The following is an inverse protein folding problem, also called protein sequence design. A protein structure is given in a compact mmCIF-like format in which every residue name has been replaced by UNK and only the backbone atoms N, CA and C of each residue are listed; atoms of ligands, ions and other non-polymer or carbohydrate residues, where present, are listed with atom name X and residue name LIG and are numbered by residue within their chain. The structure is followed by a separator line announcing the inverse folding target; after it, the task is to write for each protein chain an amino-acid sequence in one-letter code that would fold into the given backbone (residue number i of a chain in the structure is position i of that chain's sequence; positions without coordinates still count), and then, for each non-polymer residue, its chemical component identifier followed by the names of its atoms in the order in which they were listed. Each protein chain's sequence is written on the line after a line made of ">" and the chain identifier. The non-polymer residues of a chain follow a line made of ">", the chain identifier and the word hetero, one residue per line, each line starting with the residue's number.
data_IF_451455823345
#
_entry.id   IF_451455823345
#
_cell.length_a   1.000
_cell.length_b   1.000
_cell.length_c   1.000
_cell.angle_alpha   90.00
_cell.angle_beta   90.00
_cell.angle_gamma   90.00
#
_symmetry.space_group_name_H-M   'P 1'
#
loop_
_entity.id
_entity.type
_entity.pdbx_description
1 polymer ?
#
# COMPACT_ATOMS: atom_id res chain seq x y z
N UNK A 1 -105.79 -15.32 -13.94
CA UNK A 1 -105.06 -15.34 -15.54
C UNK A 1 -103.76 -14.22 -15.62
N UNK A 2 -103.16 -14.81 -15.57
CA UNK A 2 -101.77 -14.24 -16.27
C UNK A 2 -102.01 -13.44 -17.34
N UNK A 3 -101.31 -12.68 -18.01
CA UNK A 3 -99.65 -12.33 -17.49
C UNK A 3 -98.66 -11.58 -18.00
N UNK A 4 -97.55 -11.10 -17.64
CA UNK A 4 -96.19 -10.71 -18.43
C UNK A 4 -96.44 -9.14 -18.44
N UNK A 5 -95.29 -8.86 -17.65
CA UNK A 5 -94.13 -7.70 -17.89
C UNK A 5 -93.06 -8.21 -18.06
N UNK A 6 -92.32 -8.28 -18.95
CA UNK A 6 -90.90 -8.74 -19.15
C UNK A 6 -89.56 -7.19 -19.70
N UNK A 7 -88.58 -7.49 -19.44
CA UNK A 7 -87.47 -6.63 -19.70
C UNK A 7 -87.01 -5.95 -19.00
N UNK A 8 -85.55 -5.26 -18.22
CA UNK A 8 -84.55 -5.93 -19.27
C UNK A 8 -83.02 -6.34 -18.38
N UNK A 9 -82.55 -6.88 -18.59
CA UNK A 9 -81.07 -7.30 -18.18
C UNK A 9 -80.11 -5.75 -18.25
N UNK A 10 -79.28 -5.88 -16.84
CA UNK A 10 -78.49 -4.95 -17.25
C UNK A 10 -77.52 -5.22 -16.04
N UNK A 11 -76.27 -5.78 -17.20
CA UNK A 11 -74.82 -6.90 -16.66
C UNK A 11 -74.28 -5.51 -16.38
N UNK A 12 -74.00 -5.00 -15.27
CA UNK A 12 -72.93 -4.01 -14.03
C UNK A 12 -71.52 -5.06 -13.73
N UNK A 13 -70.46 -5.37 -15.03
CA UNK A 13 -69.74 -6.26 -14.85
C UNK A 13 -68.39 -5.10 -13.82
N UNK A 14 -68.92 -5.28 -12.28
CA UNK A 14 -68.09 -4.96 -11.68
C UNK A 14 -66.51 -5.37 -11.54
N UNK A 15 -65.81 -4.66 -12.20
CA UNK A 15 -64.28 -5.25 -12.00
C UNK A 15 -63.74 -4.37 -10.66
N UNK A 16 -63.74 -5.13 -9.43
CA UNK A 16 -63.07 -5.33 -8.82
C UNK A 16 -61.55 -5.41 -8.83
N UNK A 17 -60.87 -4.64 -9.09
CA UNK A 17 -59.41 -4.20 -8.86
C UNK A 17 -58.94 -4.61 -7.20
N UNK A 18 -58.26 -5.81 -6.71
CA UNK A 18 -57.95 -6.05 -5.52
C UNK A 18 -56.68 -6.03 -5.44
N UNK A 19 -56.89 -4.47 -4.65
CA UNK A 19 -55.82 -3.40 -3.73
C UNK A 19 -55.06 -4.55 -2.48
N UNK A 20 -54.29 -5.12 -3.72
CA UNK A 20 -53.52 -6.29 -2.26
C UNK A 20 -52.28 -5.65 -1.81
N UNK A 21 -52.83 -4.61 -0.45
CA UNK A 21 -52.16 -3.22 0.13
C UNK A 21 -51.20 -4.41 1.24
N UNK A 22 -50.51 -5.33 0.63
CA UNK A 22 -49.49 -5.47 1.65
C UNK A 22 -47.93 -5.04 1.89
N UNK A 23 -48.06 -4.74 3.07
CA UNK A 23 -47.22 -3.45 3.47
C UNK A 23 -45.53 -4.57 3.74
N UNK A 24 -45.08 -3.30 3.26
CA UNK A 24 -43.60 -3.37 2.48
C UNK A 24 -42.92 -4.18 4.01
N UNK A 25 -41.76 -5.18 3.94
CA UNK A 25 -41.35 -5.48 5.52
C UNK A 25 -40.47 -4.34 5.53
N UNK A 26 -40.50 -4.19 7.16
CA UNK A 26 -39.49 -3.66 7.80
C UNK A 26 -38.03 -4.06 7.63
N UNK A 27 -37.02 -3.32 7.13
CA UNK A 27 -35.45 -3.76 6.62
C UNK A 27 -35.27 -3.52 7.70
N UNK A 28 -34.09 -4.71 7.61
CA UNK A 28 -33.22 -4.38 9.25
C UNK A 28 -31.88 -5.34 8.84
N UNK A 29 -30.76 -4.11 9.16
CA UNK A 29 -29.22 -4.37 9.47
C UNK A 29 -28.92 -4.77 10.40
N UNK A 30 -28.14 -5.83 10.11
CA UNK A 30 -27.03 -5.86 11.31
C UNK A 30 -25.67 -6.49 11.36
N UNK A 31 -24.80 -6.71 12.07
CA UNK A 31 -23.84 -7.35 11.66
C UNK A 31 -23.30 -8.73 11.61
N UNK A 32 -22.55 -9.35 11.01
CA UNK A 32 -22.46 -11.17 11.25
C UNK A 32 -21.57 -10.95 12.94
N UNK A 33 -21.77 -11.97 13.26
CA UNK A 33 -21.48 -12.11 14.85
C UNK A 33 -22.07 -11.41 15.76
N UNK A 34 -22.84 -9.96 15.61
CA UNK A 34 -23.48 -9.65 16.56
C UNK A 34 -24.93 -10.02 16.47
N UNK A 35 -25.88 -8.94 17.28
CA UNK A 35 -27.19 -9.81 17.29
C UNK A 35 -28.02 -8.65 16.41
N UNK A 36 -29.15 -9.06 15.67
CA UNK A 36 -31.01 -8.37 15.30
C UNK A 36 -31.43 -8.30 16.17
N UNK A 37 -32.13 -6.99 16.59
CA UNK A 37 -33.20 -6.44 17.14
C UNK A 37 -34.26 -7.03 15.88
N UNK A 38 -35.40 -7.59 16.03
CA UNK A 38 -36.64 -8.00 15.21
C UNK A 38 -37.89 -7.42 15.91
N UNK A 39 -38.33 -6.16 15.76
CA UNK A 39 -39.54 -5.79 16.68
C UNK A 39 -41.03 -6.17 15.54
N UNK A 40 -41.73 -6.13 16.74
CA UNK A 40 -42.92 -6.72 16.05
C UNK A 40 -43.73 -5.83 15.58
N UNK A 41 -43.58 -4.53 16.62
CA UNK A 41 -44.23 -3.35 16.29
C UNK A 41 -45.15 -3.25 16.86
N UNK A 42 -46.34 -4.37 17.86
CA UNK A 42 -46.93 -4.26 18.43
C UNK A 42 -47.43 -3.05 19.27
N UNK A 43 -48.21 -1.88 19.48
CA UNK A 43 -48.92 -1.24 20.24
C UNK A 43 -49.27 -1.33 21.21
N UNK A 44 -50.06 -2.60 21.45
CA UNK A 44 -50.73 -3.39 22.61
C UNK A 44 -51.86 -2.48 23.01
N UNK A 45 -52.39 -1.42 22.50
CA UNK A 45 -53.20 -0.23 22.98
C UNK A 45 -54.64 -1.04 23.66
N UNK A 46 -54.78 -1.98 24.09
CA UNK A 46 -55.61 -2.45 24.75
C UNK A 46 -55.29 -3.12 26.59
N UNK A 47 -53.99 -2.75 26.57
CA UNK A 47 -52.80 -3.32 27.77
C UNK A 47 -53.31 -4.94 27.88
N UNK A 48 -53.40 -5.71 26.57
CA UNK A 48 -53.64 -7.39 27.03
C UNK A 48 -52.49 -7.59 27.45
N UNK A 49 -52.72 -8.95 28.60
CA UNK A 49 -51.31 -9.21 28.94
C UNK A 49 -51.16 -9.99 28.80
N UNK A 50 -49.77 -10.48 28.78
CA UNK A 50 -48.61 -12.00 27.61
C UNK A 50 -49.10 -13.08 28.62
N UNK A 51 -49.93 -13.12 29.30
CA UNK A 51 -50.76 -14.27 30.31
C UNK A 51 -51.92 -14.71 29.14
N UNK A 52 -52.17 -13.50 28.28
CA UNK A 52 -53.36 -13.96 27.43
C UNK A 52 -53.37 -13.88 25.96
N UNK A 53 -51.70 -13.84 25.57
CA UNK A 53 -51.38 -14.04 24.54
C UNK A 53 -50.38 -15.33 24.22
N UNK A 54 -50.11 -15.55 22.72
CA UNK A 54 -49.01 -16.61 21.70
C UNK A 54 -48.66 -15.27 21.03
N UNK A 55 -46.99 -15.33 21.02
CA UNK A 55 -46.43 -14.60 20.08
C UNK A 55 -45.56 -15.38 19.78
N UNK A 56 -44.85 -14.89 18.60
CA UNK A 56 -43.92 -15.88 17.89
C UNK A 56 -43.52 -15.18 16.75
N UNK A 57 -41.83 -15.42 16.57
CA UNK A 57 -41.43 -15.56 15.03
C UNK A 57 -40.92 -16.50 14.41
N UNK A 58 -41.00 -16.28 13.31
CA UNK A 58 -40.62 -17.56 12.30
C UNK A 58 -39.38 -17.05 10.98
N UNK A 59 -39.35 -17.63 10.15
CA UNK A 59 -38.53 -17.19 9.15
C UNK A 59 -39.33 -17.64 7.99
N UNK A 60 -38.95 -16.89 6.58
CA UNK A 60 -39.40 -17.53 5.35
C UNK A 60 -39.76 -19.39 4.95
N UNK A 61 -38.94 -19.87 5.81
CA UNK A 61 -39.33 -21.46 5.86
C UNK A 61 -40.74 -21.66 6.82
N UNK A 62 -40.84 -20.79 7.34
CA UNK A 62 -41.52 -20.89 8.97
C UNK A 62 -41.14 -21.90 10.05
N UNK A 63 -39.39 -21.80 9.67
CA UNK A 63 -39.23 -22.12 11.19
C UNK A 63 -38.90 -21.22 12.04
N UNK A 64 -39.58 -21.71 13.41
CA UNK A 64 -39.95 -20.96 14.73
C UNK A 64 -38.72 -20.51 15.39
N UNK A 65 -38.28 -19.56 15.50
CA UNK A 65 -37.43 -19.06 16.15
C UNK A 65 -37.55 -18.24 17.92
N UNK A 66 -38.48 -18.45 18.20
CA UNK A 66 -39.03 -18.56 19.54
C UNK A 66 -40.25 -18.06 19.59
N UNK A 67 -41.09 -18.86 20.83
CA UNK A 67 -42.65 -18.89 20.98
C UNK A 67 -43.05 -18.34 22.27
N UNK A 68 -43.46 -17.52 22.76
CA UNK A 68 -44.28 -16.87 24.47
C UNK A 68 -45.71 -17.37 24.43
N UNK A 69 -45.64 -18.53 24.99
CA UNK A 69 -46.81 -19.30 25.38
C UNK A 69 -47.50 -18.46 27.18
N UNK A 70 -48.62 -17.67 26.72
CA UNK A 70 -48.99 -17.32 27.92
C UNK A 70 -47.94 -16.69 29.17
N UNK A 71 -46.81 -15.93 28.64
CA UNK A 71 -46.08 -15.61 29.56
C UNK A 71 -45.07 -16.33 29.70
N UNK A 72 -45.21 -17.58 29.13
CA UNK A 72 -43.75 -17.99 29.54
C UNK A 72 -43.31 -18.34 28.00
N UNK A 73 -41.61 -18.75 28.03
CA UNK A 73 -41.44 -19.15 26.80
C UNK A 73 -41.27 -20.67 26.31
N UNK A 74 -41.31 -21.07 25.47
CA UNK A 74 -41.66 -22.59 25.15
C UNK A 74 -40.84 -22.56 24.01
N UNK A 75 -39.40 -23.85 24.47
CA UNK A 75 -38.55 -24.24 23.93
C UNK A 75 -39.22 -25.64 23.04
N UNK A 76 -40.07 -26.07 23.02
CA UNK A 76 -40.42 -27.24 22.08
C UNK A 76 -41.24 -27.30 20.96
N UNK A 77 -41.33 -25.69 20.26
CA UNK A 77 -41.36 -25.63 19.10
C UNK A 77 -40.74 -24.95 18.30
N UNK A 78 -39.45 -23.90 19.42
CA UNK A 78 -38.37 -23.45 18.71
C UNK A 78 -37.27 -24.40 17.83
N UNK A 79 -36.92 -24.29 15.96
CA UNK A 79 -36.41 -24.69 15.35
C UNK A 79 -34.33 -24.76 15.46
N UNK A 80 -33.97 -25.92 15.70
CA UNK A 80 -32.79 -26.17 15.98
C UNK A 80 -31.72 -25.47 15.55
N UNK A 81 -31.66 -24.39 14.40
CA UNK A 81 -31.24 -23.03 14.01
C UNK A 81 -31.82 -22.09 15.06
N UNK A 82 -32.18 -21.71 15.75
CA UNK A 82 -32.22 -20.33 16.54
C UNK A 82 -32.36 -21.30 18.04
N UNK A 83 -32.54 -22.23 18.24
CA UNK A 83 -32.51 -22.85 19.71
C UNK A 83 -31.31 -22.22 20.71
N UNK A 84 -31.33 -21.19 21.81
CA UNK A 84 -30.43 -21.06 22.93
C UNK A 84 -29.97 -19.40 21.85
N UNK A 85 -30.60 -18.85 20.78
CA UNK A 85 -29.99 -18.01 20.13
C UNK A 85 -30.81 -16.47 20.30
N UNK A 86 -32.02 -17.05 20.64
CA UNK A 86 -32.84 -16.04 20.65
C UNK A 86 -33.15 -15.65 22.26
N UNK A 87 -33.58 -14.31 22.23
CA UNK A 87 -34.34 -13.52 23.57
C UNK A 87 -35.38 -12.70 23.22
N UNK A 88 -36.60 -12.85 23.94
CA UNK A 88 -37.69 -11.62 23.61
C UNK A 88 -38.17 -10.38 24.90
N UNK A 89 -38.09 -9.41 24.24
CA UNK A 89 -38.24 -8.18 25.34
C UNK A 89 -39.39 -7.66 25.28
N UNK A 90 -40.56 -8.16 26.41
CA UNK A 90 -41.59 -7.38 26.49
C UNK A 90 -41.35 -6.29 26.38
N UNK A 91 -41.40 -5.05 26.57
CA UNK A 91 -41.07 -4.08 26.55
C UNK A 91 -40.89 -3.41 25.63
N UNK A 92 -40.38 -3.87 24.73
CA UNK A 92 -40.35 -3.05 23.07
C UNK A 92 -40.69 -3.98 22.22
N UNK A 93 -41.42 -4.95 22.94
CA UNK A 93 -42.25 -6.56 21.98
C UNK A 93 -41.06 -6.62 20.59
N UNK A 94 -39.81 -6.89 21.18
CA UNK A 94 -38.66 -6.93 19.80
C UNK A 94 -38.26 -8.48 20.42
N UNK A 95 -37.62 -9.29 19.23
CA UNK A 95 -36.84 -10.44 19.76
C UNK A 95 -35.70 -10.22 19.16
N UNK A 96 -34.43 -10.81 19.89
CA UNK A 96 -33.27 -10.41 19.64
C UNK A 96 -32.76 -11.71 19.45
N UNK A 97 -31.74 -11.86 18.22
CA UNK A 97 -31.32 -13.12 17.34
C UNK A 97 -29.92 -12.30 17.46
N UNK A 98 -29.22 -13.47 18.44
CA UNK A 98 -27.62 -13.30 18.65
C UNK A 98 -26.79 -14.42 17.94
N UNK A 99 -25.36 -13.70 17.64
CA UNK A 99 -24.36 -14.25 16.95
C UNK A 99 -25.06 -14.77 15.98
N UNK A 100 -25.16 -13.68 14.73
CA UNK A 100 -25.41 -14.10 13.58
C UNK A 100 -24.86 -14.35 12.51
N UNK A 101 -25.40 -15.39 11.94
CA UNK A 101 -24.80 -15.65 10.50
C UNK A 101 -25.65 -14.80 8.76
N UNK A 102 -24.54 -15.34 8.07
CA UNK A 102 -24.91 -14.92 6.98
C UNK A 102 -25.94 -15.74 6.24
N UNK A 103 -26.27 -16.73 7.21
CA UNK A 103 -27.64 -17.76 6.55
C UNK A 103 -28.67 -17.64 7.48
N UNK A 104 -29.02 -16.32 8.08
CA UNK A 104 -30.02 -15.87 8.67
C UNK A 104 -30.21 -14.34 7.90
N UNK A 105 -29.54 -14.21 7.08
CA UNK A 105 -30.38 -12.97 6.41
C UNK A 105 -32.22 -13.59 5.02
N UNK A 106 -32.81 -12.92 5.88
CA UNK A 106 -33.81 -13.77 5.07
C UNK A 106 -35.10 -12.35 5.23
N UNK A 107 -36.41 -13.29 5.15
CA UNK A 107 -37.66 -12.87 5.49
C UNK A 107 -38.18 -13.16 6.88
N UNK A 108 -38.92 -12.48 7.97
CA UNK A 108 -38.88 -12.89 9.04
C UNK A 108 -40.25 -12.06 9.62
N UNK A 109 -41.19 -13.10 10.17
CA UNK A 109 -42.33 -12.92 10.71
C UNK A 109 -43.04 -12.80 12.40
N UNK A 110 -43.27 -11.53 12.88
CA UNK A 110 -43.57 -11.86 14.46
C UNK A 110 -45.41 -12.14 14.12
N UNK A 111 -46.16 -12.74 14.78
CA UNK A 111 -47.47 -13.39 14.86
C UNK A 111 -48.04 -12.66 16.38
N UNK A 112 -48.83 -12.64 16.05
CA UNK A 112 -49.52 -12.84 17.98
C UNK A 112 -50.79 -13.03 18.04
N UNK A 113 -51.36 -14.01 18.47
CA UNK A 113 -52.46 -14.47 18.55
C UNK A 113 -53.24 -14.14 20.17
N UNK A 114 -54.02 -13.83 20.31
CA UNK A 114 -54.96 -13.48 22.08
C UNK A 114 -55.91 -14.85 22.12
N UNK A 115 -55.37 -15.73 22.74
CA UNK A 115 -56.03 -16.59 23.74
C UNK A 115 -57.55 -16.49 23.93
N UNK A 116 -58.60 -16.90 23.28
CA UNK A 116 -59.84 -16.77 23.52
C UNK A 116 -60.73 -17.94 23.86
N UNK A 117 -61.25 -18.46 25.45
CA UNK A 117 -62.02 -19.39 25.31
C UNK A 117 -62.50 -20.41 23.75
N UNK A 118 -62.87 -19.31 23.16
CA UNK A 118 -63.28 -20.15 21.63
C UNK A 118 -62.17 -20.58 20.67
N UNK A 119 -60.62 -20.16 21.04
CA UNK A 119 -59.59 -20.60 20.06
C UNK A 119 -58.60 -19.53 20.20
N UNK A 120 -57.90 -19.39 19.37
CA UNK A 120 -56.66 -18.45 19.02
C UNK A 120 -57.01 -17.70 18.29
N UNK A 121 -57.29 -16.14 18.38
CA UNK A 121 -57.48 -15.13 17.02
C UNK A 121 -56.21 -14.49 16.73
N UNK A 122 -55.57 -14.19 15.59
CA UNK A 122 -54.73 -13.51 15.35
C UNK A 122 -54.69 -11.89 15.13
N UNK A 123 -54.52 -11.12 16.29
CA UNK A 123 -54.63 -10.02 16.74
C UNK A 123 -53.26 -8.86 16.06
N UNK A 124 -52.57 -9.29 15.66
CA UNK A 124 -50.86 -8.22 14.93
C UNK A 124 -50.48 -9.26 13.89
N UNK A 125 -49.67 -9.03 13.23
CA UNK A 125 -48.47 -9.31 12.44
C UNK A 125 -48.07 -8.67 11.86
N UNK A 126 -46.48 -8.78 11.98
CA UNK A 126 -45.46 -7.82 11.55
C UNK A 126 -44.58 -8.43 10.55
N UNK A 127 -43.94 -8.23 9.46
CA UNK A 127 -43.10 -8.50 8.06
C UNK A 127 -42.06 -7.91 8.66
N UNK A 128 -40.74 -8.75 8.57
CA UNK A 128 -39.05 -7.89 8.56
C UNK A 128 -38.27 -8.66 7.27
N UNK A 129 -36.80 -7.82 6.68
CA UNK A 129 -36.47 -8.56 6.38
C UNK A 129 -35.12 -7.96 6.55
N UNK A 130 -34.07 -9.17 7.33
CA UNK A 130 -32.90 -8.85 7.89
C UNK A 130 -31.87 -8.76 6.77
N UNK A 131 -31.22 -7.90 6.72
CA UNK A 131 -29.63 -8.05 5.76
C UNK A 131 -28.61 -7.94 6.70
N UNK A 132 -27.60 -9.51 6.93
CA UNK A 132 -26.63 -9.73 7.43
C UNK A 132 -25.42 -8.64 6.48
N UNK A 133 -24.77 -8.35 7.38
CA UNK A 133 -23.35 -7.46 6.89
C UNK A 133 -22.16 -8.26 7.33
N UNK A 134 -20.40 -8.05 7.01
CA UNK A 134 -19.59 -8.28 7.34
C UNK A 134 -18.42 -7.45 7.04
N UNK A 135 -18.05 -6.58 7.59
CA UNK A 135 -16.84 -5.97 7.42
C UNK A 135 -15.27 -6.31 6.92
N UNK A 136 -15.15 -6.48 5.73
CA UNK A 136 -13.83 -6.82 5.20
C UNK A 136 -12.62 -6.24 6.05
N UNK A 137 -12.08 -7.38 6.24
CA UNK A 137 -10.35 -6.57 6.49
C UNK A 137 -9.92 -5.50 6.27
N UNK A 138 -9.33 -4.52 6.86
CA UNK A 138 -8.76 -3.17 6.04
C UNK A 138 -7.50 -4.34 5.44
N UNK A 139 -7.51 -3.74 3.53
CA UNK A 139 -6.62 -4.51 2.76
C UNK A 139 -5.00 -4.44 3.11
N UNK A 140 -4.55 -5.45 2.95
CA UNK A 140 -2.94 -5.75 3.16
C UNK A 140 -2.37 -5.98 2.12
N UNK A 141 -1.37 -5.18 2.10
CA UNK A 141 -0.60 -5.23 0.92
C UNK A 141 0.94 -5.78 1.27
N UNK A 142 1.33 -6.85 0.45
CA UNK A 142 2.17 -8.08 0.31
C UNK A 142 2.95 -7.84 -1.09
N UNK A 143 4.32 -7.05 -0.90
CA UNK A 143 5.04 -7.08 -1.98
C UNK A 143 5.41 -9.03 -2.43
N UNK A 144 5.66 -9.52 -3.77
CA UNK A 144 6.14 -11.02 -3.78
C UNK A 144 7.57 -10.79 -4.42
N UNK A 145 8.12 -9.35 -4.97
CA UNK A 145 9.10 -9.28 -5.09
C UNK A 145 9.56 -8.70 -4.62
N UNK A 146 11.30 -8.41 -4.70
CA UNK A 146 12.04 -6.63 -4.75
C UNK A 146 11.47 -6.40 -6.07
N UNK A 147 11.73 -5.03 -5.76
CA UNK A 147 11.36 -3.83 -7.24
C UNK A 147 12.69 -4.48 -8.13
N UNK A 148 12.57 -4.41 -9.23
CA UNK A 148 13.05 -5.67 -10.23
C UNK A 148 14.66 -4.43 -11.19
N UNK A 149 14.94 -4.22 -11.72
CA UNK A 149 15.65 -3.69 -12.46
C UNK A 149 14.69 -2.86 -13.87
N UNK A 150 13.60 -3.57 -13.88
CA UNK A 150 12.84 -3.15 -15.06
C UNK A 150 11.86 -2.32 -14.20
N UNK A 151 11.76 -1.83 -13.05
CA UNK A 151 11.46 -0.56 -12.79
C UNK A 151 9.97 -1.23 -12.29
N UNK A 152 9.84 -2.27 -11.96
CA UNK A 152 8.34 -2.68 -11.49
C UNK A 152 8.53 -3.75 -9.69
N UNK A 153 7.25 -3.78 -9.46
CA UNK A 153 7.17 -4.42 -8.15
C UNK A 153 5.74 -5.50 -8.25
N UNK A 154 6.13 -6.56 -8.12
CA UNK A 154 5.21 -7.75 -8.02
C UNK A 154 4.58 -7.58 -6.78
N UNK A 155 2.83 -7.32 -6.48
CA UNK A 155 2.95 -7.32 -5.31
C UNK A 155 1.33 -8.17 -4.95
N UNK A 156 0.77 -8.79 -4.35
CA UNK A 156 -0.82 -9.05 -3.74
C UNK A 156 -1.12 -8.08 -2.85
N UNK A 157 -2.72 -7.44 -3.08
CA UNK A 157 -3.25 -7.21 -2.03
C UNK A 157 -4.50 -8.13 -1.73
N UNK A 158 -4.64 -8.25 -0.55
CA UNK A 158 -5.62 -9.11 0.18
C UNK A 158 -6.91 -8.06 1.35
N UNK A 159 -8.23 -9.18 1.57
CA UNK A 159 -8.87 -8.79 2.03
C UNK A 159 -10.14 -9.87 2.58
N UNK A 160 -10.11 -9.79 3.93
CA UNK A 160 -10.93 -11.45 4.40
C UNK A 160 -12.12 -11.15 4.91
N UNK A 161 -12.76 -12.15 5.09
CA UNK A 161 -14.15 -12.01 6.62
C UNK A 161 -15.21 -11.17 6.04
N UNK A 162 -15.37 -10.70 4.99
CA UNK A 162 -16.64 -9.55 4.27
C UNK A 162 -17.93 -10.20 3.69
N UNK A 163 -18.96 -9.60 4.01
CA UNK A 163 -20.14 -9.83 3.08
C UNK A 163 -21.21 -8.65 3.15
N UNK A 164 -21.67 -8.60 2.47
CA UNK A 164 -21.98 -9.18 0.69
C UNK A 164 -20.73 -9.26 -0.31
N UNK A 165 -20.80 -9.79 -1.55
CA UNK A 165 -19.66 -9.77 -2.20
C UNK A 165 -18.96 -8.51 -2.90
N UNK A 166 -17.85 -8.02 -3.25
CA UNK A 166 -17.31 -6.49 -3.80
C UNK A 166 -16.89 -6.38 -4.88
N UNK A 167 -17.19 -5.25 -5.21
CA UNK A 167 -16.89 -5.01 -6.59
C UNK A 167 -15.72 -4.77 -7.09
N UNK A 168 -14.98 -4.17 -6.77
CA UNK A 168 -13.62 -3.52 -7.51
C UNK A 168 -12.53 -4.35 -6.33
N UNK A 169 -11.24 -4.65 -6.61
CA UNK A 169 -10.42 -4.23 -5.77
C UNK A 169 -9.45 -3.85 -6.75
N UNK A 170 -8.38 -2.70 -6.90
CA UNK A 170 -7.55 -1.93 -7.17
C UNK A 170 -5.92 -1.42 -6.85
N UNK A 171 -5.23 -1.06 -7.49
CA UNK A 171 -3.87 -0.64 -6.60
C UNK A 171 -3.60 0.55 -7.25
N UNK A 172 -3.34 1.85 -6.34
CA UNK A 172 -3.48 3.34 -6.33
C UNK A 172 -1.66 3.30 -6.08
N UNK A 173 -1.06 3.71 -7.24
CA UNK A 173 0.20 4.36 -7.09
C UNK A 173 0.01 6.11 -6.93
N UNK A 174 0.47 6.46 -6.04
CA UNK A 174 0.72 7.90 -5.58
C UNK A 174 2.31 8.25 -6.25
N UNK A 175 2.68 9.26 -6.79
CA UNK A 175 3.53 10.07 -6.87
C UNK A 175 3.52 11.38 -6.23
N UNK A 176 4.48 12.44 -6.21
CA UNK A 176 4.39 13.48 -6.46
C UNK A 176 3.44 14.53 -7.64
N UNK A 177 3.93 14.41 -8.68
CA UNK A 177 3.14 14.59 -9.71
C UNK A 177 1.99 13.65 -10.48
N UNK A 178 1.74 12.53 -9.88
CA UNK A 178 0.96 11.62 -10.28
C UNK A 178 0.14 10.70 -9.67
N UNK A 179 -1.17 10.06 -9.94
CA UNK A 179 -1.84 9.37 -9.51
C UNK A 179 -2.22 7.96 -10.53
N UNK A 180 -1.91 7.07 -10.41
CA UNK A 180 -2.10 5.91 -11.27
C UNK A 180 -2.88 4.67 -10.32
N UNK A 181 -4.09 4.92 -10.75
CA UNK A 181 -4.94 3.29 -10.60
C UNK A 181 -4.60 2.35 -11.70
N UNK A 182 -4.24 1.06 -11.12
CA UNK A 182 -4.13 -0.64 -11.72
C UNK A 182 -5.18 -1.47 -11.58
N UNK A 183 -6.20 -1.60 -12.19
CA UNK A 183 -7.08 -2.80 -12.32
C UNK A 183 -7.05 -4.27 -11.86
N UNK A 184 -7.55 -4.86 -10.66
CA UNK A 184 -6.98 -6.20 -10.45
C UNK A 184 -8.03 -7.42 -10.74
N UNK A 185 -7.59 -8.19 -11.61
CA UNK A 185 -8.65 -9.14 -12.12
C UNK A 185 -8.55 -10.00 -10.43
N UNK A 186 -9.54 -9.05 -9.67
CA UNK A 186 -10.18 -9.80 -8.05
C UNK A 186 -10.91 -11.52 -8.03
N UNK A 187 -9.81 -11.91 -7.67
CA UNK A 187 -9.95 -13.83 -7.19
C UNK A 187 -10.99 -13.16 -5.93
N UNK A 188 -11.79 -14.49 -5.56
CA UNK A 188 -12.81 -14.17 -4.86
C UNK A 188 -12.96 -16.09 -4.40
N UNK A 189 -12.70 -16.32 -2.92
CA UNK A 189 -13.31 -16.97 -2.26
C UNK A 189 -14.20 -16.81 -1.45
N UNK A 190 -14.65 -17.62 -1.09
CA UNK A 190 -15.84 -18.09 -0.07
C UNK A 190 -16.45 -18.99 0.72
N UNK A 191 -15.94 -19.34 2.24
CA UNK A 191 -16.40 -19.73 3.04
C UNK A 191 -17.51 -20.84 3.06
N UNK A 192 -17.67 -22.10 2.85
CA UNK A 192 -18.99 -22.73 2.94
C UNK A 192 -19.70 -22.74 4.31
N UNK A 193 -19.13 -22.57 5.24
CA UNK A 193 -19.55 -22.68 6.65
C UNK A 193 -20.28 -21.37 7.09
N UNK A 194 -19.48 -20.18 6.86
CA UNK A 194 -20.00 -18.78 7.58
C UNK A 194 -20.73 -18.11 6.05
N UNK A 195 -20.40 -18.07 5.07
CA UNK A 195 -20.88 -17.46 3.55
C UNK A 195 -19.98 -16.57 3.49
N UNK A 196 -19.05 -16.01 4.56
CA UNK A 196 -17.89 -14.85 4.23
C UNK A 196 -16.92 -15.52 2.80
N UNK A 197 -16.45 -13.93 2.50
CA UNK A 197 -15.77 -13.46 0.79
C UNK A 197 -14.19 -12.98 1.99
N UNK A 198 -13.45 -13.95 1.05
CA UNK A 198 -12.41 -13.37 1.19
C UNK A 198 -11.40 -13.07 -0.41
N UNK A 199 -11.09 -12.02 -0.64
CA UNK A 199 -10.63 -11.78 -1.90
C UNK A 199 -9.04 -11.03 -2.02
N UNK A 200 -8.77 -11.05 -3.57
CA UNK A 200 -7.35 -10.82 -3.90
C UNK A 200 -7.25 -10.16 -4.83
N UNK A 201 -6.18 -9.73 -4.88
CA UNK A 201 -5.57 -8.91 -6.40
C UNK A 201 -4.10 -9.37 -6.53
N UNK A 202 -3.47 -9.85 -7.40
CA UNK A 202 -1.70 -9.96 -7.80
C UNK A 202 -1.62 -8.75 -9.08
N UNK A 203 -0.78 -8.01 -9.01
CA UNK A 203 -0.63 -7.29 -9.92
C UNK A 203 1.18 -6.73 -10.23
N UNK A 204 1.40 -6.33 -11.45
CA UNK A 204 2.99 -5.88 -11.15
C UNK A 204 2.98 -4.49 -11.67
N UNK A 205 3.21 -3.38 -10.63
CA UNK A 205 2.97 -2.24 -10.92
C UNK A 205 4.18 -1.29 -11.42
N UNK A 206 4.30 -0.69 -12.63
CA UNK A 206 5.49 -0.46 -13.34
C UNK A 206 5.18 1.20 -12.36
N UNK A 207 6.93 1.71 -12.11
CA UNK A 207 6.80 3.11 -12.26
C UNK A 207 7.60 3.85 -13.11
N UNK A 208 6.79 4.58 -14.09
CA UNK A 208 7.26 5.34 -14.85
C UNK A 208 8.07 6.14 -14.60
N UNK A 209 7.96 7.59 -13.72
CA UNK A 209 8.63 8.57 -13.23
C UNK A 209 9.90 7.92 -12.06
N UNK A 210 10.46 7.58 -12.34
CA UNK A 210 11.78 7.20 -10.99
C UNK A 210 12.52 8.50 -10.31
N UNK A 211 11.59 9.48 -10.11
CA UNK A 211 12.29 10.66 -9.43
C UNK A 211 11.67 11.11 -8.44
N UNK A 212 11.29 10.46 -7.80
CA UNK A 212 10.24 10.61 -6.68
C UNK A 212 9.89 9.72 -5.55
N UNK A 213 9.53 9.57 -4.37
CA UNK A 213 9.43 8.74 -3.41
C UNK A 213 8.02 8.22 -3.66
N UNK A 214 7.65 6.79 -3.73
CA UNK A 214 6.24 6.78 -3.86
C UNK A 214 5.60 5.96 -2.95
N UNK A 215 3.70 6.40 -3.09
CA UNK A 215 3.37 5.60 -1.93
C UNK A 215 1.55 4.85 -2.98
N UNK A 216 2.05 3.39 -2.21
CA UNK A 216 1.47 2.37 -2.61
C UNK A 216 0.15 2.38 -1.85
N UNK A 217 -1.14 2.23 -2.53
CA UNK A 217 -2.61 2.03 -1.82
C UNK A 217 -2.92 0.45 -2.08
N UNK A 218 -3.61 -0.17 -2.06
CA UNK A 218 -4.94 -1.06 -2.19
C UNK A 218 -6.32 -0.51 -1.47
N UNK A 219 -6.91 -0.64 -2.68
CA UNK A 219 -8.33 -0.08 -2.76
C UNK A 219 -9.15 -1.07 -2.77
N UNK A 220 -10.13 -1.54 -1.67
CA UNK A 220 -11.65 -2.49 -1.58
C UNK A 220 -12.56 -1.60 -2.34
N UNK A 221 -13.57 -2.09 -3.10
CA UNK A 221 -14.89 -1.64 -2.90
C UNK A 221 -16.28 -2.02 -3.04
N UNK A 222 -17.13 -1.66 -1.67
CA UNK A 222 -18.03 -2.05 -1.78
C UNK A 222 -19.04 -1.65 -1.91
N UNK A 223 -20.81 -2.11 -2.06
CA UNK A 223 -21.83 -1.13 -2.40
C UNK A 223 -21.89 0.04 -1.40
N UNK A 224 -21.31 0.45 -0.06
CA UNK A 224 -21.47 1.03 0.88
C UNK A 224 -20.55 1.45 1.25
N UNK A 225 -18.79 0.86 1.04
CA UNK A 225 -17.99 1.55 1.49
C UNK A 225 -16.21 1.89 0.38
N UNK A 226 -15.47 2.12 0.47
CA UNK A 226 -14.48 1.90 0.10
C UNK A 226 -13.26 2.13 0.68
N UNK A 227 -12.38 1.06 1.39
CA UNK A 227 -11.44 0.75 2.21
C UNK A 227 -10.03 1.01 1.97
N UNK A 228 -9.50 1.82 2.12
CA UNK A 228 -7.80 1.94 1.69
C UNK A 228 -6.77 0.86 2.73
N UNK A 229 -5.86 0.34 2.60
CA UNK A 229 -4.42 0.05 2.85
C UNK A 229 -3.74 0.96 4.05
N UNK A 230 -2.77 -0.10 4.96
CA UNK A 230 -2.04 1.05 5.14
C UNK A 230 -1.06 1.52 3.93
N UNK A 231 -0.44 2.52 3.32
CA UNK A 231 0.51 3.18 2.75
C UNK A 231 1.73 2.07 2.87
N UNK A 232 2.11 1.37 1.62
CA UNK A 232 3.25 1.41 1.64
C UNK A 232 4.14 2.20 0.74
N UNK A 233 5.26 2.31 1.37
CA UNK A 233 6.14 3.96 0.86
C UNK A 233 7.04 2.82 0.19
N UNK A 234 7.66 3.35 -1.02
CA UNK A 234 8.70 3.42 -1.94
C UNK A 234 9.77 4.34 -1.74
N UNK A 235 10.44 5.05 -1.10
CA UNK A 235 11.64 5.93 -0.78
C UNK A 235 12.87 5.40 -2.21
N UNK A 236 13.19 6.22 -2.50
CA UNK A 236 14.18 5.90 -3.59
C UNK A 236 15.88 6.70 -2.63
N UNK A 237 16.57 5.78 -2.46
CA UNK A 237 17.96 5.94 -1.88
C UNK A 237 18.76 6.99 -3.05
N UNK A 238 18.36 7.82 -1.91
CA UNK A 238 19.49 9.33 -2.97
C UNK A 238 21.02 9.00 -3.20
N UNK A 239 21.51 9.06 -4.48
CA UNK A 239 22.76 8.30 -4.64
C UNK A 239 23.65 8.70 -3.69
N UNK A 240 24.30 7.79 -3.01
CA UNK A 240 25.78 8.03 -1.87
C UNK A 240 26.45 9.06 -3.11
N UNK A 241 26.64 9.98 -2.50
CA UNK A 241 28.35 11.21 -3.20
C UNK A 241 28.82 10.34 -3.30
N UNK A 242 29.74 10.44 -4.43
CA UNK A 242 30.76 9.59 -4.79
C UNK A 242 31.46 9.49 -3.61
N UNK A 243 32.49 8.64 -3.23
CA UNK A 243 33.34 8.88 -2.06
C UNK A 243 34.80 10.36 -1.96
N UNK A 244 34.27 10.96 -0.99
CA UNK A 244 35.02 11.79 -1.48
C UNK A 244 36.83 11.96 -1.20
N UNK A 245 37.26 11.57 -2.69
CA UNK A 245 38.75 11.11 -2.46
C UNK A 245 39.69 12.41 -2.51
N UNK A 246 39.42 13.58 -1.36
CA UNK A 246 40.18 14.56 -0.86
C UNK A 246 40.03 14.64 0.41
N UNK A 247 41.20 13.98 1.24
CA UNK A 247 42.12 13.94 2.43
C UNK A 247 43.49 14.29 2.13
N UNK A 248 44.08 12.94 1.26
CA UNK A 248 45.24 13.09 1.03
C UNK A 248 46.46 14.52 0.74
N UNK A 249 45.59 15.60 -0.14
CA UNK A 249 46.16 16.74 -0.28
C UNK A 249 46.50 17.51 1.16
N UNK A 250 45.47 17.76 2.19
CA UNK A 250 45.88 18.40 3.46
C UNK A 250 46.94 17.56 4.31
N UNK A 251 47.18 16.34 4.03
CA UNK A 251 48.06 15.48 4.88
C UNK A 251 49.30 15.83 4.13
N UNK A 252 49.48 15.84 2.38
CA UNK A 252 51.53 16.20 1.88
C UNK A 252 52.19 17.24 2.31
N UNK A 253 50.41 18.28 2.46
CA UNK A 253 51.40 19.81 2.54
C UNK A 253 52.48 19.98 3.89
N UNK A 254 51.17 19.72 5.14
CA UNK A 254 52.42 19.75 6.36
C UNK A 254 53.39 18.40 6.25
N UNK A 255 53.35 17.38 5.54
CA UNK A 255 54.32 16.71 6.45
C UNK A 255 55.22 16.88 5.15
N UNK A 256 55.22 17.56 3.94
CA UNK A 256 56.59 18.53 2.87
C UNK A 256 57.22 19.09 4.06
N UNK A 257 56.43 20.17 4.40
CA UNK A 257 57.10 21.55 5.19
C UNK A 257 57.82 20.80 6.42
N UNK A 258 57.15 19.49 7.61
CA UNK A 258 58.46 19.29 8.01
C UNK A 258 59.67 18.27 7.73
N UNK A 259 59.37 17.77 6.71
CA UNK A 259 60.22 16.92 6.23
C UNK A 259 61.41 17.75 6.33
N UNK A 260 61.50 19.24 5.02
CA UNK A 260 62.06 20.53 4.70
C UNK A 260 62.43 21.07 5.83
N UNK A 261 61.78 21.46 7.09
CA UNK A 261 61.97 21.60 8.35
C UNK A 261 63.58 20.69 8.90
N UNK A 262 63.04 19.54 8.97
CA UNK A 262 64.09 18.45 9.45
C UNK A 262 65.18 18.77 8.72
N UNK A 263 65.12 18.53 7.44
CA UNK A 263 66.76 18.23 6.38
C UNK A 263 67.70 19.80 7.07
N UNK A 264 66.47 20.96 7.16
CA UNK A 264 67.59 22.42 7.25
C UNK A 264 68.30 22.01 8.76
N UNK A 265 67.19 21.77 9.44
CA UNK A 265 67.88 21.58 11.15
C UNK A 265 68.89 20.38 10.83
N UNK A 266 69.02 19.29 10.40
CA UNK A 266 70.44 18.28 9.82
C UNK A 266 71.36 19.08 9.29
N UNK A 267 71.12 19.80 8.29
CA UNK A 267 72.04 20.86 7.35
C UNK A 267 72.78 21.71 8.36
N UNK A 268 71.88 22.90 9.28
CA UNK A 268 72.56 23.14 10.06
C UNK A 268 73.58 22.42 11.19
N UNK A 269 73.03 21.33 12.00
CA UNK A 269 74.05 20.53 12.67
C UNK A 269 74.93 19.99 11.75
N UNK A 270 75.22 19.58 10.53
CA UNK A 270 76.40 19.38 9.96
C UNK A 270 76.95 20.91 9.67
N UNK A 271 76.77 22.18 9.23
CA UNK A 271 77.31 22.65 9.23
C UNK A 271 78.22 23.72 10.58
N UNK A 272 77.35 23.09 11.82
CA UNK A 272 78.10 23.63 13.19
C UNK A 272 78.90 22.54 13.07
N UNK A 273 78.86 21.38 12.48
CA UNK A 273 79.99 19.87 13.01
C UNK A 273 81.21 20.85 12.13
N UNK A 274 80.97 21.40 10.80
CA UNK A 274 82.10 21.95 9.71
C UNK A 274 83.10 23.35 9.82
N UNK A 275 83.07 23.55 11.55
CA UNK A 275 84.40 24.85 11.87
C UNK A 275 85.38 24.60 12.44
N UNK A 276 86.38 24.74 12.36
CA UNK A 276 88.03 24.16 12.01
C UNK A 276 88.85 25.02 13.38
N UNK A 277 89.77 23.79 13.42
CA UNK A 277 90.94 23.95 14.69
C UNK A 277 92.21 23.80 14.03
N UNK A 278 93.25 24.73 13.63
CA UNK A 278 94.36 24.17 13.31
C UNK A 278 95.33 23.73 13.98
N UNK A 279 96.51 22.62 13.89
CA UNK A 279 97.87 23.01 14.02
C UNK A 279 98.70 21.80 13.54
N UNK A 280 99.55 22.23 12.11
CA UNK A 280 100.70 22.36 12.11
C UNK A 280 101.77 20.81 12.14
N UNK A 281 102.57 20.84 11.33
CA UNK A 281 103.81 19.83 10.94
C UNK A 281 103.82 17.87 10.40
N UNK A 282 104.74 17.78 10.27
CA UNK A 282 105.55 18.07 8.89
C UNK A 282 106.43 16.91 8.43
N UNK A 283 106.85 17.24 7.16
CA UNK A 283 107.53 16.09 6.34
C UNK A 283 107.35 15.00 5.50
N UNK A 284 107.89 14.25 4.85
CA UNK A 284 109.30 15.25 3.76
C UNK A 284 109.38 13.91 2.91
N UNK A 285 109.95 14.86 1.51
CA UNK A 285 110.75 13.88 0.09
C UNK A 285 109.24 13.01 -0.39
N UNK A 286 110.00 12.36 -1.85
CA UNK A 286 110.66 13.08 -3.16
C UNK A 286 110.73 12.24 -3.74
N UNK A 287 110.61 13.11 -5.36
CA UNK A 287 111.07 12.56 -6.76
C UNK A 287 109.39 11.47 -7.25
N UNK A 288 109.14 11.21 -8.72
CA UNK A 288 110.26 11.83 -9.80
C UNK A 288 108.98 12.67 -11.00
N UNK A 289 109.12 13.35 -11.73
CA UNK A 289 109.37 13.48 -13.11
C UNK A 289 109.00 12.35 -14.28
N UNK A 290 108.15 13.09 -15.55
CA UNK A 290 109.04 13.61 -16.41
C UNK A 290 107.92 15.02 -17.69
N UNK A 291 108.12 16.13 -17.61
CA UNK A 291 108.68 17.03 -18.44
C UNK A 291 108.58 17.12 -20.18
N UNK A 292 108.25 17.80 -20.90
CA UNK A 292 107.67 19.37 -21.33
C UNK A 292 106.64 19.07 -21.94
N UNK A 293 106.06 20.84 -22.80
CA UNK A 293 106.39 21.93 -22.95
C UNK A 293 105.17 23.09 -22.91
N UNK A 294 104.95 23.89 -22.95
CA UNK A 294 105.79 24.74 -23.87
C UNK A 294 104.32 25.00 -25.55
N UNK A 295 104.87 25.91 -26.48
CA UNK A 295 104.91 26.96 -26.71
C UNK A 295 104.34 28.34 -27.14
N UNK A 296 104.19 29.56 -26.98
CA UNK A 296 103.89 30.87 -27.05
C UNK A 296 103.29 31.47 -28.51
N UNK A 297 101.83 31.94 -28.35
CA UNK A 297 101.85 33.31 -29.21
C UNK A 297 100.19 33.49 -29.51
N UNK A 298 99.79 34.83 -29.79
CA UNK A 298 99.25 36.08 -29.33
C UNK A 298 98.83 37.01 -30.16
N UNK A 299 97.85 37.58 -30.20
CA UNK A 299 97.21 39.14 -30.61
C UNK A 299 96.48 38.82 -31.84
N UNK A 300 95.71 39.52 -32.44
CA UNK A 300 95.09 40.85 -32.40
C UNK A 300 93.54 41.12 -32.64
N UNK A 301 93.15 42.57 -32.94
CA UNK A 301 91.69 42.65 -33.12
C UNK A 301 91.76 44.10 -34.04
N UNK A 302 90.41 44.11 -34.91
CA UNK A 302 89.75 44.93 -35.79
C UNK A 302 89.02 44.13 -36.89
N UNK A 303 87.83 44.74 -37.56
CA UNK A 303 87.01 45.77 -37.08
C UNK A 303 86.17 45.30 -38.36
N UNK A 304 85.10 46.02 -38.48
CA UNK A 304 83.49 45.28 -39.40
C UNK A 304 83.07 46.08 -40.51
N UNK A 305 82.08 45.58 -41.43
CA UNK A 305 80.95 46.47 -42.14
C UNK A 305 79.60 45.91 -42.30
N UNK A 306 78.62 46.17 -41.89
CA UNK A 306 77.15 46.08 -42.59
C UNK A 306 76.81 44.76 -43.24
N UNK A 307 75.60 44.18 -42.95
CA UNK A 307 74.15 45.35 -42.99
C UNK A 307 72.53 44.79 -42.45
N UNK A 308 72.22 45.04 -41.74
CA UNK A 308 70.40 44.79 -41.63
C UNK A 308 69.99 43.50 -41.63
N UNK A 309 69.18 43.13 -40.62
CA UNK A 309 67.21 43.12 -40.52
C UNK A 309 66.83 41.60 -40.97
N UNK A 310 65.69 40.85 -40.11
CA UNK A 310 65.01 41.13 -38.90
C UNK A 310 64.54 40.60 -38.34
N UNK A 311 63.43 40.79 -37.44
CA UNK A 311 62.39 39.48 -36.53
C UNK A 311 61.72 38.70 -36.97
N UNK A 312 61.65 37.39 -35.96
CA UNK A 312 60.70 36.93 -35.61
C UNK A 312 60.15 35.72 -35.72
N UNK A 313 59.93 35.06 -35.45
CA UNK A 313 58.73 33.86 -35.26
C UNK A 313 58.26 32.20 -35.48
N UNK A 314 58.10 31.60 -34.96
CA UNK A 314 57.15 30.02 -35.65
C UNK A 314 58.05 29.09 -35.70
N UNK A 315 57.89 27.75 -34.70
CA UNK A 315 57.12 26.71 -34.95
C UNK A 315 58.11 25.67 -36.11
N UNK A 316 58.47 24.62 -34.61
CA UNK A 316 58.59 23.27 -34.89
C UNK A 316 58.41 22.53 -36.23
N UNK A 317 59.44 21.57 -36.48
CA UNK A 317 58.96 19.95 -37.31
C UNK A 317 60.08 19.16 -37.06
N UNK A 318 59.84 17.42 -36.47
CA UNK A 318 60.30 16.39 -36.20
C UNK A 318 61.64 16.36 -37.38
N UNK A 319 61.93 14.96 -36.36
CA UNK A 319 63.29 14.13 -36.18
C UNK A 319 63.00 12.94 -35.96
N UNK A 320 63.00 11.64 -36.05
CA UNK A 320 62.84 10.54 -37.35
C UNK A 320 61.64 9.71 -37.17
N UNK A 321 61.32 8.36 -38.05
CA UNK A 321 62.60 8.11 -39.06
C UNK A 321 61.47 7.47 -39.91
N UNK A 322 62.32 6.55 -40.82
CA UNK A 322 61.55 5.84 -42.17
C UNK A 322 60.81 4.92 -42.20
N UNK A 323 59.99 4.13 -42.23
CA UNK A 323 60.26 4.19 -44.20
C UNK A 323 58.72 3.61 -44.98
N UNK A 324 58.89 3.15 -46.03
CA UNK A 324 58.14 2.09 -47.30
C UNK A 324 57.00 1.72 -47.15
N UNK A 325 55.90 0.89 -48.29
CA UNK A 325 56.09 1.76 -49.53
C UNK A 325 54.34 1.10 -49.93
N UNK A 326 54.03 1.80 -51.28
CA UNK A 326 53.56 1.41 -52.03
C UNK A 326 52.60 0.81 -52.32
N UNK A 327 51.56 0.97 -52.90
CA UNK A 327 51.09 1.52 -54.50
C UNK A 327 49.57 1.92 -55.02
N UNK A 328 49.05 2.96 -55.56
CA UNK A 328 48.33 3.26 -56.28
C UNK A 328 46.66 2.69 -56.46
N UNK A 329 45.95 3.68 -56.67
CA UNK A 329 44.57 3.36 -57.73
C UNK A 329 43.38 3.74 -56.54
#
# INVERSE_FOLDING_TARGET
>A
MDPQCTMGLSNILFVMAFLLSGAAPLKIQAYFNETADLPCQFANSQNQSLSELVVFWQDQENLVLNEVYLGKEKFDSVHSKYMGRTSFDSDSWTLRLHNLQIKDKGLYQCIIHHKKPTGMIRIHQMNSELSVLANFSQPEIVPISNITENVYINLTCSSIHGYPEPKKMSVLLRTKNSTIEYDGVMQKSQDNVTELYDVSISLSVSFPDVTSNMTIFCILETDKTRLLSSPFSIELEDPQPPPDHIPWITAVLPTVIICVMVFCLILWKWKKKKRPRNSYKCGTNTMEREESEQTKKREKIHIPERSDEAQRVFKSSKTSSCDKSDTCF
#
